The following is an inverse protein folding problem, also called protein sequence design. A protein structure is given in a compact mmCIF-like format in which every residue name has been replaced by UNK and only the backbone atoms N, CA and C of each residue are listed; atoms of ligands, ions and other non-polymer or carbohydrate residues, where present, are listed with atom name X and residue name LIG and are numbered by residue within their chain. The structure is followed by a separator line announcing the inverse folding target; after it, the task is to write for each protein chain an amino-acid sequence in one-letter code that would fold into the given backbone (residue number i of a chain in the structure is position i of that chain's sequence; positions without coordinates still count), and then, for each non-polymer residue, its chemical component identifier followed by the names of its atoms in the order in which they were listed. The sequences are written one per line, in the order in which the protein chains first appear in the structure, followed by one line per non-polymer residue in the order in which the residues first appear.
data_IF_753248143597
#
_entry.id   IF_753248143597
#
_cell.length_a   1.000
_cell.length_b   1.000
_cell.length_c   1.000
_cell.angle_alpha   90.00
_cell.angle_beta   90.00
_cell.angle_gamma   90.00
#
_symmetry.space_group_name_H-M   'P 1'
#
loop_
_entity.id
_entity.type
_entity.pdbx_description
1 polymer ?
#
# COMPACT_ATOMS: atom_id res chain seq x y z
N UNK A 1 12.64 35.80 -8.38
CA UNK A 1 11.71 36.47 -8.64
C UNK A 1 10.00 35.86 -9.13
N UNK A 2 10.30 35.26 -10.72
CA UNK A 2 9.43 34.59 -11.12
C UNK A 2 9.26 32.98 -11.37
N UNK A 3 9.91 32.49 -9.74
CA UNK A 3 9.66 31.18 -9.72
C UNK A 3 7.76 30.65 -9.08
N UNK A 4 7.32 29.52 -9.78
CA UNK A 4 5.56 29.38 -9.69
C UNK A 4 5.39 28.63 -8.14
N UNK A 5 7.02 27.83 -8.20
CA UNK A 5 7.24 27.11 -6.52
C UNK A 5 7.77 27.06 -5.58
N UNK A 6 7.24 27.27 -4.58
CA UNK A 6 8.12 27.76 -3.56
C UNK A 6 9.31 26.24 -2.53
N UNK A 7 9.87 26.60 -2.46
CA UNK A 7 11.15 25.89 -2.36
C UNK A 7 11.46 25.24 -0.89
N UNK A 8 10.99 23.58 -1.22
CA UNK A 8 11.11 22.73 0.33
C UNK A 8 12.74 21.85 0.54
N UNK A 9 12.94 22.86 1.64
CA UNK A 9 14.37 21.94 1.98
C UNK A 9 14.17 21.18 2.94
N UNK A 10 15.15 20.31 3.09
CA UNK A 10 14.72 19.30 4.21
C UNK A 10 15.44 20.15 5.25
N UNK A 11 14.94 19.43 6.25
CA UNK A 11 15.32 20.29 8.03
C UNK A 11 16.05 19.25 8.56
N UNK A 12 16.82 18.51 8.18
CA UNK A 12 17.42 17.10 8.84
C UNK A 12 18.27 16.66 7.77
N UNK A 13 19.88 15.79 7.97
CA UNK A 13 20.34 15.44 7.19
C UNK A 13 20.08 13.75 7.09
N UNK A 14 19.78 13.22 6.20
CA UNK A 14 19.34 12.09 6.43
C UNK A 14 19.92 11.32 4.52
N UNK A 15 20.12 10.18 5.37
CA UNK A 15 20.44 9.14 4.16
C UNK A 15 19.68 8.74 3.88
N UNK A 16 18.89 8.49 2.55
CA UNK A 16 18.08 7.52 1.82
C UNK A 16 18.69 5.92 0.70
N UNK A 17 18.40 4.93 1.54
CA UNK A 17 18.81 3.85 0.68
C UNK A 17 17.55 2.88 0.19
N UNK A 18 17.76 2.34 -0.94
CA UNK A 18 16.81 1.33 -1.99
C UNK A 18 16.27 0.86 -1.06
N UNK A 19 16.59 0.19 0.37
CA UNK A 19 15.92 -0.71 0.97
C UNK A 19 14.33 -0.35 2.05
N UNK A 20 14.65 1.33 1.57
CA UNK A 20 13.33 2.21 1.93
C UNK A 20 12.84 3.25 1.24
N UNK A 21 11.77 1.49 0.05
CA UNK A 21 11.46 2.36 -1.15
C UNK A 21 10.75 3.99 -1.03
N UNK A 22 9.98 4.19 0.42
CA UNK A 22 9.48 5.76 0.68
C UNK A 22 10.14 6.07 1.71
N UNK A 23 10.64 7.19 2.06
CA UNK A 23 11.16 7.69 3.26
C UNK A 23 10.44 9.47 3.43
N UNK A 24 9.86 9.57 4.65
CA UNK A 24 9.10 10.45 4.62
C UNK A 24 10.18 11.26 5.67
N UNK A 25 10.55 12.69 4.84
CA UNK A 25 11.14 13.93 5.11
C UNK A 25 10.48 14.79 6.00
N UNK A 26 10.92 15.27 6.70
CA UNK A 26 9.80 16.52 7.91
C UNK A 26 10.30 17.85 6.81
N UNK A 27 10.43 18.44 6.69
CA UNK A 27 9.72 20.08 6.65
C UNK A 27 9.49 21.21 7.57
N UNK A 28 10.15 21.97 8.09
CA UNK A 28 10.10 22.62 9.27
C UNK A 28 9.38 24.20 8.55
N UNK A 29 8.20 23.95 7.71
CA UNK A 29 6.95 24.51 7.02
C UNK A 29 6.13 24.19 7.61
N UNK A 30 4.87 24.76 8.46
CA UNK A 30 3.49 24.25 8.40
C UNK A 30 2.51 25.00 7.95
N UNK A 31 1.44 24.92 7.29
CA UNK A 31 0.18 25.48 7.39
C UNK A 31 -0.17 26.47 8.26
N UNK A 32 -1.62 26.99 8.13
CA UNK A 32 -2.50 27.08 6.66
C UNK A 32 -2.06 27.56 5.73
N UNK A 33 -2.30 27.00 4.77
CA UNK A 33 -2.46 28.07 2.87
C UNK A 33 -3.21 28.94 3.22
N UNK A 34 -3.34 29.92 2.57
CA UNK A 34 -4.17 31.14 2.58
C UNK A 34 -5.57 30.35 1.92
N UNK A 35 -6.93 30.71 2.38
CA UNK A 35 -8.06 30.44 1.68
C UNK A 35 -8.51 30.49 0.22
N UNK A 36 -8.80 29.35 -0.16
CA UNK A 36 -8.55 28.75 -1.27
C UNK A 36 -7.75 28.44 -2.62
N UNK A 37 -6.64 28.20 -1.49
CA UNK A 37 -5.49 27.84 -2.14
C UNK A 37 -4.90 26.32 -1.44
N UNK A 38 -4.78 25.45 -2.79
CA UNK A 38 -4.24 24.14 -2.32
C UNK A 38 -2.67 24.01 -2.70
N UNK A 39 -1.63 23.71 -1.82
CA UNK A 39 -0.47 23.34 -2.25
C UNK A 39 -0.01 22.26 -3.07
N UNK A 40 0.44 21.84 -3.67
CA UNK A 40 0.64 20.52 -4.70
C UNK A 40 2.61 20.51 -4.55
N UNK A 41 2.91 19.04 -3.50
CA UNK A 41 4.37 19.14 -3.20
C UNK A 41 4.60 18.65 -4.70
N UNK A 42 5.56 18.81 -5.53
CA UNK A 42 6.58 18.12 -6.45
C UNK A 42 7.87 18.27 -6.60
N UNK A 43 8.39 17.12 -7.09
CA UNK A 43 10.20 16.58 -7.03
C UNK A 43 10.60 18.17 -7.77
N UNK A 44 11.58 18.63 -7.32
CA UNK A 44 12.84 19.75 -8.27
C UNK A 44 13.57 18.70 -9.53
N UNK A 45 13.26 19.84 -10.64
CA UNK A 45 13.92 18.69 -11.90
C UNK A 45 15.59 18.10 -11.54
N UNK A 46 16.37 19.13 -10.83
CA UNK A 46 17.60 18.96 -10.28
C UNK A 46 17.76 17.48 -9.82
N UNK A 47 16.45 16.92 -8.65
CA UNK A 47 16.87 15.61 -8.28
C UNK A 47 16.27 14.71 -9.49
N UNK A 48 15.29 14.75 -10.11
CA UNK A 48 15.08 13.62 -10.74
C UNK A 48 15.93 13.53 -11.68
N UNK A 49 16.77 14.03 -12.43
CA UNK A 49 18.22 14.05 -12.64
C UNK A 49 19.34 13.18 -12.08
N UNK A 50 19.14 12.81 -10.53
CA UNK A 50 19.56 12.53 -9.70
C UNK A 50 19.37 11.00 -8.99
N UNK A 51 17.85 10.34 -9.77
CA UNK A 51 17.15 9.47 -10.21
C UNK A 51 15.90 9.45 -8.72
N UNK A 52 16.01 10.99 -8.15
CA UNK A 52 15.24 10.90 -6.89
C UNK A 52 13.66 11.29 -7.75
N UNK A 53 12.60 10.62 -6.86
CA UNK A 53 11.13 10.40 -7.11
C UNK A 53 10.50 11.31 -5.94
N UNK A 54 9.61 12.42 -6.00
CA UNK A 54 8.93 12.98 -4.85
C UNK A 54 7.08 11.90 -5.14
N UNK A 55 6.92 11.72 -3.95
CA UNK A 55 5.17 11.35 -4.32
C UNK A 55 4.64 12.56 -4.17
N UNK A 56 3.51 12.38 -5.57
CA UNK A 56 2.74 13.99 -5.23
C UNK A 56 2.19 14.09 -3.97
N UNK A 57 2.08 15.17 -3.34
CA UNK A 57 1.59 15.60 -1.92
C UNK A 57 0.34 16.69 -1.90
N UNK A 58 -0.84 16.60 -1.92
CA UNK A 58 -1.61 17.55 -1.69
C UNK A 58 -1.41 18.03 -0.37
N UNK A 59 -1.44 19.48 -0.03
CA UNK A 59 -1.54 20.51 1.14
C UNK A 59 -3.09 21.32 1.10
N UNK A 60 -3.82 20.41 1.72
CA UNK A 60 -5.29 21.52 2.03
C UNK A 60 -5.44 22.96 2.86
N UNK A 61 -5.47 23.66 2.13
CA UNK A 61 -6.21 25.02 2.72
C UNK A 61 -5.51 25.08 4.36
N UNK A 62 -7.06 24.37 5.11
CA UNK A 62 -7.19 23.95 6.71
C UNK A 62 -6.32 23.25 7.25
N UNK A 63 -5.12 22.66 6.44
CA UNK A 63 -4.06 21.91 6.98
C UNK A 63 -2.93 22.16 7.70
N UNK A 64 -3.00 22.42 9.15
CA UNK A 64 -1.75 23.35 10.18
C UNK A 64 -1.07 22.41 10.71
N UNK A 65 -0.89 21.25 10.00
CA UNK A 65 0.43 20.32 10.27
C UNK A 65 1.56 20.84 9.61
N UNK A 66 2.43 20.15 9.94
CA UNK A 66 4.03 20.42 9.12
C UNK A 66 3.88 19.85 7.85
N UNK A 67 4.30 20.44 6.40
CA UNK A 67 4.22 19.95 5.16
C UNK A 67 5.30 18.72 5.20
N UNK A 68 4.99 17.68 4.81
CA UNK A 68 6.38 16.63 4.74
C UNK A 68 6.37 16.21 3.24
N UNK A 69 7.21 15.58 2.62
CA UNK A 69 7.79 15.52 1.66
C UNK A 69 8.04 13.77 1.38
N UNK A 70 7.23 12.88 0.88
CA UNK A 70 7.42 11.61 0.59
C UNK A 70 8.48 11.50 -0.10
N UNK A 71 9.70 11.33 0.06
CA UNK A 71 11.01 10.63 -1.16
C UNK A 71 10.88 9.27 -1.81
N UNK A 72 10.96 9.08 -2.78
CA UNK A 72 11.24 7.14 -3.47
C UNK A 72 12.26 7.20 -4.17
N UNK A 73 12.88 6.10 -4.12
CA UNK A 73 14.52 5.99 -4.88
C UNK A 73 14.64 4.44 -5.04
N UNK A 74 14.46 4.45 -6.59
CA UNK A 74 14.43 3.19 -7.25
C UNK A 74 15.26 2.37 -7.14
N UNK A 75 16.86 3.17 -6.98
CA UNK A 75 18.08 1.85 -7.35
C UNK A 75 19.33 2.82 -6.69
N UNK A 76 19.55 4.21 -5.52
CA UNK A 76 20.78 4.56 -5.44
C UNK A 76 20.58 5.30 -4.04
N UNK A 77 21.66 4.77 -3.21
CA UNK A 77 21.64 5.36 -2.04
C UNK A 77 21.38 6.82 -2.21
N UNK A 78 21.14 8.10 -1.55
CA UNK A 78 21.61 9.52 -1.66
C UNK A 78 21.39 10.04 0.31
N UNK A 79 22.85 10.67 -0.19
CA UNK A 79 22.72 11.89 1.09
C UNK A 79 22.03 12.87 0.95
N UNK A 80 20.91 13.30 1.26
CA UNK A 80 20.61 14.36 1.77
C UNK A 80 20.73 15.47 2.83
N UNK A 81 21.64 16.73 2.32
CA UNK A 81 22.24 17.37 3.24
C UNK A 81 20.83 18.12 3.94
N UNK A 82 20.83 18.94 5.42
CA UNK A 82 20.10 19.72 5.84
C UNK A 82 19.87 21.31 5.37
N UNK A 83 18.88 21.66 4.88
CA UNK A 83 18.80 22.79 3.89
C UNK A 83 18.90 22.54 2.51
N UNK A 84 18.75 21.45 1.93
CA UNK A 84 19.14 20.85 0.74
C UNK A 84 18.02 20.79 0.07
N UNK A 85 17.44 21.75 -1.45
CA UNK A 85 16.05 21.89 -1.52
C UNK A 85 15.81 20.09 -2.03
N UNK A 86 14.58 19.69 -1.75
CA UNK A 86 14.02 18.51 -2.04
C UNK A 86 12.54 18.18 -2.78
N UNK A 87 11.88 19.32 -2.83
CA UNK A 87 11.25 19.20 -3.38
C UNK A 87 10.60 20.96 -3.66
N UNK A 88 9.29 21.13 -4.04
CA UNK A 88 8.90 22.83 -4.35
C UNK A 88 6.87 22.55 -4.10
N UNK A 89 6.71 23.52 -3.89
CA UNK A 89 5.45 23.53 -3.18
C UNK A 89 4.70 24.24 -4.48
N UNK A 90 3.70 23.79 -4.96
CA UNK A 90 3.20 24.94 -5.78
C UNK A 90 1.89 24.78 -5.55
N UNK A 91 1.70 26.70 -5.19
CA UNK A 91 0.14 27.14 -5.12
C UNK A 91 -0.57 27.00 -6.04
N UNK A 92 -1.93 26.56 -5.99
CA UNK A 92 -2.90 26.53 -7.17
C UNK A 92 -4.10 26.73 -5.98
N UNK A 93 -5.07 27.91 -6.68
CA UNK A 93 -6.41 28.45 -6.60
C UNK A 93 -7.31 26.98 -6.79
N UNK A 94 -8.07 26.93 -6.09
CA UNK A 94 -9.07 25.82 -5.94
C UNK A 94 -10.79 26.25 -6.14
N UNK A 95 -11.62 25.61 -6.56
CA UNK A 95 -13.31 25.85 -6.52
C UNK A 95 -13.51 25.20 -5.09
N UNK A 96 -14.09 25.70 -4.36
CA UNK A 96 -14.56 25.22 -3.13
C UNK A 96 -16.22 24.55 -3.58
N UNK A 97 -16.26 22.81 -3.96
CA UNK A 97 -17.63 22.79 -4.12
C UNK A 97 -18.30 22.72 -2.75
N UNK A 98 -19.19 23.06 -2.83
CA UNK A 98 -20.15 23.16 -1.90
C UNK A 98 -21.21 21.72 -2.47
N UNK A 99 -21.09 20.55 -1.32
CA UNK A 99 -21.44 19.90 -1.08
C UNK A 99 -23.17 19.90 -1.27
N UNK A 100 -24.09 20.03 -2.53
CA UNK A 100 -25.29 19.97 -2.64
C UNK A 100 -25.31 18.74 -3.74
N UNK A 101 -24.30 17.87 -3.50
CA UNK A 101 -24.37 16.90 -4.43
C UNK A 101 -25.76 15.73 -4.51
N UNK A 102 -26.71 16.10 -4.75
CA UNK A 102 -27.92 15.25 -4.83
C UNK A 102 -27.46 13.81 -5.97
N UNK A 103 -27.76 12.71 -5.30
CA UNK A 103 -27.43 11.67 -5.79
C UNK A 103 -27.86 11.39 -7.20
N UNK A 104 -26.92 11.79 -8.32
CA UNK A 104 -26.93 12.12 -9.87
C UNK A 104 -25.97 10.35 -9.48
N UNK A 105 -26.51 9.09 -10.10
CA UNK A 105 -25.14 7.92 -10.20
C UNK A 105 -24.38 8.29 -11.30
N UNK A 106 -23.07 8.25 -10.61
CA UNK A 106 -22.63 8.20 -11.58
C UNK A 106 -22.42 7.17 -12.21
N UNK A 107 -22.11 7.77 -13.85
CA UNK A 107 -21.91 6.40 -14.70
C UNK A 107 -20.84 5.73 -15.35
N UNK A 108 -20.84 4.41 -15.39
CA UNK A 108 -20.27 3.52 -15.03
C UNK A 108 -18.80 2.91 -14.83
N UNK A 109 -18.07 4.44 -15.18
CA UNK A 109 -16.58 4.29 -15.12
C UNK A 109 -16.10 5.69 -14.36
N UNK A 110 -15.33 5.39 -13.11
CA UNK A 110 -14.56 6.59 -12.26
C UNK A 110 -13.64 5.81 -10.94
N UNK A 111 -13.14 5.68 -11.28
CA UNK A 111 -11.87 4.90 -9.92
C UNK A 111 -12.29 5.90 -9.07
N UNK A 112 -12.63 4.75 -8.01
CA UNK A 112 -13.33 5.00 -6.51
C UNK A 112 -11.97 4.33 -5.81
N UNK A 113 -10.90 5.49 -5.20
CA UNK A 113 -10.30 4.68 -4.71
C UNK A 113 -10.82 4.95 -3.43
N UNK A 114 -11.47 3.84 -2.97
CA UNK A 114 -11.80 4.00 -1.41
C UNK A 114 -12.52 2.16 -1.87
N UNK A 115 -11.94 1.09 -1.18
CA UNK A 115 -11.60 -0.24 -1.07
C UNK A 115 -10.26 -1.25 -1.71
N UNK A 116 -9.48 -1.03 -0.06
CA UNK A 116 -8.37 -2.24 0.06
C UNK A 116 -6.95 -2.31 -0.33
N UNK A 117 -6.45 -1.41 -0.13
CA UNK A 117 -4.73 -2.09 -0.04
C UNK A 117 -4.82 -2.57 1.30
N UNK A 118 -4.47 -3.92 1.25
CA UNK A 118 -4.05 -4.99 2.02
C UNK A 118 -2.25 -5.41 1.96
N UNK A 119 -1.66 -4.71 3.22
CA UNK A 119 -0.55 -5.54 3.62
C UNK A 119 0.04 -6.88 3.37
N UNK A 120 0.61 -7.53 2.26
CA UNK A 120 0.86 -8.68 2.00
C UNK A 120 2.34 -8.43 3.04
N UNK A 121 2.41 -10.00 3.58
CA UNK A 121 4.30 -10.15 3.70
C UNK A 121 4.65 -10.52 2.74
N UNK A 122 5.60 -9.75 2.71
CA UNK A 122 6.70 -10.57 1.66
C UNK A 122 7.10 -11.99 2.20
N UNK A 123 7.00 -12.74 1.09
CA UNK A 123 7.25 -14.25 1.61
C UNK A 123 8.88 -13.93 0.60
N UNK A 124 9.55 -14.38 2.28
CA UNK A 124 11.13 -14.28 1.94
C UNK A 124 11.35 -15.40 1.79
N UNK A 125 12.76 -15.61 1.43
CA UNK A 125 13.17 -17.21 1.39
C UNK A 125 13.27 -18.08 2.85
N UNK A 126 13.16 -17.65 3.63
CA UNK A 126 12.72 -18.27 5.37
C UNK A 126 11.43 -18.95 5.52
N UNK A 127 10.24 -18.66 4.04
CA UNK A 127 9.03 -18.95 4.06
C UNK A 127 8.40 -19.19 5.41
N UNK A 128 7.66 -18.27 6.24
CA UNK A 128 7.05 -17.93 7.29
C UNK A 128 5.92 -18.85 7.36
N UNK A 129 6.10 -20.28 7.47
CA UNK A 129 5.61 -21.35 7.99
C UNK A 129 4.98 -20.91 9.60
N UNK A 130 3.68 -21.61 9.26
CA UNK A 130 3.03 -21.95 10.90
C UNK A 130 2.19 -22.98 11.04
N UNK A 131 2.22 -23.48 12.19
CA UNK A 131 1.65 -24.92 12.43
C UNK A 131 0.01 -24.46 12.79
N UNK A 132 -0.90 -24.92 12.64
CA UNK A 132 -2.36 -25.13 12.89
C UNK A 132 -3.12 -26.30 12.78
N UNK A 133 -3.73 -26.29 14.01
CA UNK A 133 -5.64 -27.42 14.18
C UNK A 133 -5.75 -26.90 13.13
N UNK A 134 -6.59 -28.05 11.92
CA UNK A 134 -8.01 -27.71 11.44
C UNK A 134 -8.87 -28.65 11.60
N UNK A 135 -10.04 -28.53 12.38
CA UNK A 135 -10.70 -29.60 12.80
C UNK A 135 -9.91 -30.46 13.39
N UNK A 136 -9.05 -30.60 14.29
CA UNK A 136 -8.02 -31.25 15.04
C UNK A 136 -7.15 -32.07 14.11
N UNK A 137 -6.59 -31.33 13.33
CA UNK A 137 -5.65 -32.43 11.82
C UNK A 137 -4.73 -31.14 12.23
N UNK A 138 -3.22 -31.55 12.16
CA UNK A 138 -2.29 -30.88 12.28
C UNK A 138 -1.85 -30.57 10.74
N UNK A 139 -1.62 -29.13 10.59
CA UNK A 139 -1.49 -28.97 9.41
C UNK A 139 -0.50 -27.45 9.66
N UNK A 140 0.60 -27.31 8.25
CA UNK A 140 1.71 -26.30 8.68
C UNK A 140 1.92 -25.77 7.58
N UNK A 141 1.33 -24.38 7.07
CA UNK A 141 1.21 -23.46 5.91
C UNK A 141 1.80 -22.20 5.96
N UNK A 142 2.22 -21.56 4.12
CA UNK A 142 2.70 -20.27 4.67
C UNK A 142 1.64 -19.45 5.16
N UNK A 143 2.12 -18.25 6.00
CA UNK A 143 1.09 -16.98 6.62
C UNK A 143 1.23 -15.95 5.33
N UNK A 144 -0.05 -15.89 4.98
CA UNK A 144 -0.13 -14.66 3.99
C UNK A 144 -1.33 -13.72 5.00
N UNK A 145 -0.98 -12.67 4.83
CA UNK A 145 -1.83 -11.73 5.73
C UNK A 145 -2.56 -10.50 4.68
N UNK A 146 -2.46 -11.25 3.41
CA UNK A 146 -3.40 -10.54 2.34
C UNK A 146 -3.82 -11.40 0.93
N UNK A 147 -4.39 -12.75 1.77
CA UNK A 147 -5.09 -13.35 1.02
C UNK A 147 -6.54 -13.76 1.56
N UNK A 148 -7.63 -13.75 0.82
CA UNK A 148 -8.79 -13.40 1.50
C UNK A 148 -9.39 -15.07 1.82
N UNK A 149 -8.60 -16.03 1.07
CA UNK A 149 -8.75 -17.41 1.30
C UNK A 149 -7.89 -18.45 1.33
N UNK A 150 -7.92 -19.27 2.15
CA UNK A 150 -6.61 -20.52 1.78
C UNK A 150 -6.78 -21.31 1.25
N UNK A 151 -5.52 -21.55 0.61
CA UNK A 151 -5.19 -22.80 -0.32
C UNK A 151 -4.98 -23.66 0.38
N UNK A 152 -4.84 -25.26 -0.13
CA UNK A 152 -3.87 -26.48 0.08
C UNK A 152 -3.49 -27.14 -1.23
N UNK A 153 -2.30 -27.88 -0.95
CA UNK A 153 -2.34 -28.88 -2.47
C UNK A 153 -2.71 -30.12 -2.18
N UNK A 154 -3.64 -30.07 -3.30
CA UNK A 154 -4.52 -31.73 -3.67
C UNK A 154 -3.98 -32.85 -2.74
N UNK A 155 -2.63 -32.77 -2.34
CA UNK A 155 -2.06 -34.12 -2.26
C UNK A 155 -1.95 -34.09 -0.50
N UNK A 156 -2.10 -32.48 -0.05
CA UNK A 156 -2.02 -32.55 1.64
C UNK A 156 -3.32 -31.92 1.92
N UNK A 157 -4.56 -32.26 1.36
CA UNK A 157 -6.07 -32.41 1.94
C UNK A 157 -6.54 -33.79 2.23
N UNK A 158 -6.80 -33.71 3.09
CA UNK A 158 -7.32 -34.70 4.19
C UNK A 158 -8.90 -35.80 3.14
N UNK A 159 -8.25 -36.94 3.22
CA UNK A 159 -9.67 -37.15 2.15
C UNK A 159 -11.00 -37.90 3.10
N UNK A 160 -10.84 -37.13 4.14
CA UNK A 160 -12.20 -37.51 4.90
C UNK A 160 -13.17 -35.77 4.92
N UNK A 161 -12.62 -34.71 4.31
CA UNK A 161 -12.59 -33.65 4.15
C UNK A 161 -13.46 -33.64 2.51
N UNK A 162 -15.07 -33.37 3.02
CA UNK A 162 -15.85 -33.47 1.57
C UNK A 162 -15.40 -32.26 1.10
N UNK A 163 -15.19 -32.52 -0.52
CA UNK A 163 -15.16 -31.28 -1.80
C UNK A 163 -16.40 -31.21 -2.32
N UNK A 164 -16.20 -30.16 -3.20
CA UNK A 164 -17.17 -30.00 -4.32
C UNK A 164 -16.33 -28.74 -5.67
N UNK A 165 -16.11 -29.17 -6.95
CA UNK A 165 -15.80 -28.82 -7.88
C UNK A 165 -16.51 -27.80 -7.86
N UNK A 166 -15.41 -26.44 -8.43
CA UNK A 166 -15.81 -25.14 -8.50
C UNK A 166 -15.37 -24.60 -9.52
N UNK A 167 -16.37 -24.02 -10.89
CA UNK A 167 -16.24 -23.59 -12.00
C UNK A 167 -15.25 -21.88 -11.99
N UNK A 168 -15.35 -21.89 -10.49
CA UNK A 168 -14.28 -20.50 -10.45
C UNK A 168 -12.71 -21.28 -10.55
N UNK A 169 -11.79 -20.45 -11.15
CA UNK A 169 -10.59 -20.58 -10.88
C UNK A 169 -9.99 -19.75 -9.75
N UNK A 170 -8.81 -20.44 -9.21
CA UNK A 170 -7.48 -19.27 -8.27
C UNK A 170 -6.78 -18.71 -9.17
N UNK A 171 -6.65 -17.43 -9.13
CA UNK A 171 -6.01 -16.06 -9.66
C UNK A 171 -5.35 -15.18 -8.73
N UNK A 172 -3.83 -15.58 -8.94
CA UNK A 172 -2.68 -14.89 -8.12
C UNK A 172 -1.53 -14.57 -8.74
N UNK A 173 -0.18 -15.20 -8.09
CA UNK A 173 1.08 -14.86 -9.02
C UNK A 173 1.26 -15.85 -10.15
N UNK A 174 0.37 -16.84 -10.02
CA UNK A 174 -0.36 -18.10 -11.32
C UNK A 174 -2.26 -17.78 -11.53
N UNK A 175 -2.14 -18.89 -12.49
CA UNK A 175 -3.45 -19.02 -12.52
C UNK A 175 -4.22 -20.45 -12.41
N UNK A 176 -5.00 -21.31 -11.94
CA UNK A 176 -5.43 -22.62 -11.73
C UNK A 176 -6.52 -22.51 -11.91
N UNK A 177 -7.36 -23.58 -13.86
CA UNK A 177 -8.61 -23.34 -13.82
C UNK A 177 -9.52 -24.21 -12.94
N UNK A 178 -9.06 -25.06 -12.84
CA UNK A 178 -9.87 -26.03 -11.91
C UNK A 178 -9.44 -26.29 -10.40
N UNK A 179 -10.22 -26.26 -9.40
CA UNK A 179 -9.96 -26.01 -7.94
C UNK A 179 -11.46 -26.87 -7.45
N UNK A 180 -11.01 -27.29 -6.49
CA UNK A 180 -12.20 -27.90 -5.26
C UNK A 180 -11.94 -27.80 -4.32
N UNK A 181 -13.63 -26.94 -3.99
CA UNK A 181 -13.53 -26.28 -2.42
C UNK A 181 -14.15 -26.89 -2.04
N UNK A 182 -13.61 -27.00 -0.32
CA UNK A 182 -14.20 -27.24 1.16
C UNK A 182 -15.99 -27.45 0.68
N UNK A 183 -16.61 -28.58 1.00
CA UNK A 183 -18.08 -28.50 1.01
C UNK A 183 -18.75 -28.16 2.36
N UNK A 184 -17.89 -28.11 3.13
CA UNK A 184 -18.05 -27.46 4.56
C UNK A 184 -17.25 -26.39 5.28
N UNK A 185 -17.79 -25.55 6.09
CA UNK A 185 -16.72 -24.29 6.58
C UNK A 185 -15.84 -25.24 7.82
N UNK A 186 -14.58 -24.72 7.36
CA UNK A 186 -13.44 -25.57 8.30
C UNK A 186 -13.28 -24.65 9.58
N UNK A 187 -13.47 -25.06 10.89
CA UNK A 187 -12.61 -24.14 11.78
C UNK A 187 -11.37 -24.68 12.40
N UNK A 188 -10.39 -23.62 12.73
CA UNK A 188 -8.89 -23.59 12.95
C UNK A 188 -8.78 -23.01 14.54
N UNK A 189 -7.58 -23.20 15.27
CA UNK A 189 -7.49 -23.24 16.76
C UNK A 189 -5.90 -23.07 16.90
N UNK A 190 -5.31 -21.57 16.22
CA UNK A 190 -3.93 -21.23 16.82
C UNK A 190 -3.60 -19.80 16.39
N UNK A 191 -3.11 -18.66 17.21
CA UNK A 191 -2.82 -18.50 18.44
C UNK A 191 -3.61 -16.78 18.22
N UNK A 192 -3.18 -15.99 17.18
CA UNK A 192 -3.34 -14.65 16.95
C UNK A 192 -4.60 -13.94 17.06
N UNK A 193 -5.29 -13.58 18.47
CA UNK A 193 -6.84 -13.24 18.78
C UNK A 193 -7.22 -12.35 17.76
N UNK A 194 -6.46 -11.37 17.03
CA UNK A 194 -6.72 -10.35 16.61
C UNK A 194 -6.14 -10.09 15.30
N UNK A 195 -5.64 -10.79 14.19
CA UNK A 195 -5.91 -10.48 12.57
C UNK A 195 -6.53 -11.41 12.03
N UNK A 196 -7.16 -11.36 10.66
CA UNK A 196 -7.50 -12.20 9.92
C UNK A 196 -6.40 -12.47 8.99
N UNK A 197 -5.92 -13.60 8.95
CA UNK A 197 -4.59 -14.28 8.36
C UNK A 197 -5.18 -15.41 7.36
N UNK A 198 -4.37 -15.37 6.09
CA UNK A 198 -4.89 -17.18 5.16
C UNK A 198 -3.67 -17.70 5.76
N UNK A 199 -3.66 -18.89 6.19
CA UNK A 199 -2.64 -20.21 5.72
C UNK A 199 -2.99 -19.73 3.98
N UNK A 200 -1.39 -20.38 3.90
CA UNK A 200 -1.20 -20.24 1.63
C UNK A 200 -2.05 -19.80 1.00
N UNK A 201 -1.64 -18.68 0.88
CA UNK A 201 -2.11 -17.44 0.25
C UNK A 201 -1.63 -17.64 -1.42
N UNK A 202 -1.71 -16.29 -1.84
CA UNK A 202 -2.31 -16.80 -3.36
C UNK A 202 -0.92 -17.08 -4.40
N UNK A 203 0.10 -17.90 -4.02
CA UNK A 203 1.25 -18.76 -4.33
C UNK A 203 1.16 -20.00 -4.98
N UNK A 204 0.16 -20.08 -5.94
CA UNK A 204 0.17 -21.48 -6.64
C UNK A 204 1.12 -21.57 -7.62
N UNK A 205 2.47 -22.50 -6.85
CA UNK A 205 3.84 -22.70 -8.08
C UNK A 205 3.27 -24.08 -7.87
#
# INVERSE_FOLDING_TARGET
PDSVGLDLSSATATILTPDVPVSLIPKGMAGPLPEGIVGLVLVCSLLSLQGISVVPGVVDSDYTGEIKVLISLPAKTVQISKGQRIAQLLLLPYYQIRRTLTSQARGPRGFRFSDLAFWVQEITPSRPLKDLLIQGNRTSGLLDTGADISCFAGKDWPSSWPTHLTNAGLVGIGSVPSVAKSSQILTWSDVIPSLPFSLWGIDIL
#
